data_IF_966240120398
#
_entry.id   IF_966240120398
#
_cell.length_a   1.000
_cell.length_b   1.000
_cell.length_c   1.000
_cell.angle_alpha   90.00
_cell.angle_beta   90.00
_cell.angle_gamma   90.00
#
_symmetry.space_group_name_H-M   'P 1'
#
loop_
_entity.id
_entity.type
_entity.pdbx_description
1 polymer ?
#
# COMPACT_ATOMS: atom_id res chain seq x y z
N UNK A 1 -0.23 15.96 -34.39
CA UNK A 1 0.47 16.23 -32.99
C UNK A 1 0.27 15.12 -32.40
N UNK A 2 -0.51 14.43 -32.13
CA UNK A 2 -1.22 13.25 -30.84
C UNK A 2 -0.47 11.91 -30.80
N UNK A 3 0.06 11.90 -32.41
CA UNK A 3 0.93 10.59 -32.81
C UNK A 3 2.39 10.56 -32.38
N UNK A 4 2.94 11.57 -32.61
CA UNK A 4 4.24 12.39 -31.71
C UNK A 4 4.74 12.03 -30.46
N UNK A 5 3.61 12.66 -29.94
CA UNK A 5 3.42 12.52 -28.31
C UNK A 5 3.14 10.64 -28.11
N UNK A 6 2.36 9.76 -28.32
CA UNK A 6 2.61 8.47 -28.31
C UNK A 6 3.68 8.08 -28.35
N UNK A 7 4.41 8.47 -29.46
CA UNK A 7 5.52 7.27 -29.77
C UNK A 7 6.75 8.09 -28.95
N UNK A 8 6.84 9.05 -28.56
CA UNK A 8 7.80 9.32 -27.69
C UNK A 8 7.67 9.23 -26.26
N UNK A 9 6.28 8.98 -25.54
CA UNK A 9 6.26 8.50 -24.37
C UNK A 9 5.89 6.68 -24.30
N UNK A 10 6.02 5.50 -25.13
CA UNK A 10 6.16 4.32 -25.93
C UNK A 10 7.16 4.16 -26.16
N UNK A 11 8.30 4.95 -26.34
CA UNK A 11 9.69 4.56 -26.78
C UNK A 11 10.59 4.28 -25.83
N UNK A 12 10.38 4.79 -24.25
CA UNK A 12 11.39 5.34 -23.59
C UNK A 12 10.89 3.94 -22.36
N UNK A 13 9.74 2.98 -23.36
CA UNK A 13 8.99 1.69 -22.19
C UNK A 13 9.51 0.53 -22.89
N UNK A 14 10.72 0.64 -23.87
CA UNK A 14 11.76 -0.96 -24.45
C UNK A 14 13.01 -0.54 -23.44
N UNK A 15 13.46 -0.10 -22.50
CA UNK A 15 14.58 0.04 -21.68
C UNK A 15 14.40 0.06 -20.17
N UNK A 16 12.97 -0.04 -19.17
CA UNK A 16 12.92 -0.15 -17.86
C UNK A 16 13.39 -1.75 -17.48
N UNK A 17 13.41 -2.68 -17.85
CA UNK A 17 13.30 -3.87 -17.35
C UNK A 17 14.69 -4.04 -16.43
N UNK A 18 15.86 -3.77 -16.81
CA UNK A 18 16.98 -3.80 -15.63
C UNK A 18 17.07 -2.72 -14.50
N UNK A 19 16.43 -1.72 -14.69
CA UNK A 19 16.05 -1.05 -13.17
C UNK A 19 15.59 -0.74 -12.43
N UNK A 20 14.34 -1.76 -12.77
CA UNK A 20 12.90 -1.69 -12.13
C UNK A 20 13.61 -3.42 -11.28
N UNK A 21 14.01 -3.97 -11.97
CA UNK A 21 14.74 -5.78 -11.57
C UNK A 21 15.77 -5.50 -10.56
N UNK A 22 16.73 -4.70 -10.59
CA UNK A 22 17.73 -4.11 -9.61
C UNK A 22 17.16 -3.48 -7.84
N UNK A 23 16.00 -3.09 -8.49
CA UNK A 23 15.61 -1.88 -7.13
C UNK A 23 15.14 -3.25 -6.16
N UNK A 24 13.86 -4.46 -6.84
CA UNK A 24 13.34 -5.67 -5.86
C UNK A 24 14.85 -6.44 -5.21
N UNK A 25 15.74 -6.85 -6.58
CA UNK A 25 16.41 -8.05 -6.01
C UNK A 25 17.15 -8.28 -4.43
N UNK A 26 17.20 -6.74 -3.77
CA UNK A 26 18.04 -7.25 -2.46
C UNK A 26 17.19 -6.83 -1.13
N UNK A 27 15.49 -6.72 -1.73
CA UNK A 27 14.68 -7.07 -0.48
C UNK A 27 14.25 -8.38 -0.38
N UNK A 28 13.98 -9.28 -1.14
CA UNK A 28 13.97 -10.80 -1.62
C UNK A 28 15.18 -11.86 -0.31
N UNK A 29 15.86 -11.38 -0.11
CA UNK A 29 17.19 -11.61 0.61
C UNK A 29 17.01 -12.16 2.20
N UNK A 30 17.22 -12.80 3.07
CA UNK A 30 17.21 -13.66 4.20
C UNK A 30 18.41 -12.64 4.91
N UNK A 31 19.67 -12.07 4.25
CA UNK A 31 20.71 -11.46 4.77
C UNK A 31 19.85 -9.99 4.80
N UNK A 32 19.42 -9.32 4.28
CA UNK A 32 18.70 -7.91 4.53
C UNK A 32 18.54 -7.46 6.24
N UNK A 33 16.92 -8.47 6.25
CA UNK A 33 16.64 -8.88 7.23
C UNK A 33 17.44 -8.85 8.71
N UNK A 34 18.58 -9.51 8.57
CA UNK A 34 19.54 -9.69 9.78
C UNK A 34 20.05 -8.19 9.64
N UNK A 35 20.54 -7.69 8.50
CA UNK A 35 21.36 -6.40 8.62
C UNK A 35 20.38 -5.73 9.26
N UNK A 36 19.08 -5.58 9.14
CA UNK A 36 18.04 -4.39 10.05
C UNK A 36 17.83 -4.96 11.42
N UNK A 37 18.12 -5.77 11.82
CA UNK A 37 18.23 -6.47 12.87
C UNK A 37 16.80 -6.63 13.68
N UNK A 38 15.98 -7.28 12.71
CA UNK A 38 14.49 -7.81 13.20
C UNK A 38 14.21 -9.34 13.09
N UNK A 39 15.50 -10.03 12.90
CA UNK A 39 15.37 -11.46 13.61
C UNK A 39 15.31 -11.78 15.00
N UNK A 40 15.47 -10.90 15.83
CA UNK A 40 14.93 -10.98 17.26
C UNK A 40 13.39 -11.04 17.78
N UNK A 41 12.60 -10.41 16.94
CA UNK A 41 11.48 -10.06 16.66
C UNK A 41 10.38 -11.03 16.30
N UNK A 42 10.49 -11.95 15.15
CA UNK A 42 10.07 -12.54 14.58
C UNK A 42 10.16 -14.26 14.88
N UNK A 43 9.79 -14.28 16.12
CA UNK A 43 9.76 -16.26 16.21
C UNK A 43 8.87 -16.57 15.58
N UNK A 44 7.54 -16.48 15.10
CA UNK A 44 6.44 -16.18 14.22
C UNK A 44 6.20 -16.45 12.73
N UNK A 45 6.77 -17.45 12.07
CA UNK A 45 6.53 -17.42 10.81
C UNK A 45 5.75 -16.75 9.76
N UNK A 46 4.25 -16.41 10.06
CA UNK A 46 2.92 -15.53 9.90
C UNK A 46 3.62 -14.15 10.01
N UNK A 47 4.09 -13.58 11.03
CA UNK A 47 4.93 -12.11 10.83
C UNK A 47 6.06 -12.17 10.19
N UNK A 48 6.80 -13.14 9.79
CA UNK A 48 8.05 -13.31 9.10
C UNK A 48 7.77 -13.09 7.27
N UNK A 49 6.39 -13.51 6.96
CA UNK A 49 5.84 -13.52 5.59
C UNK A 49 5.20 -11.60 5.49
N UNK A 50 4.68 -11.69 7.38
CA UNK A 50 3.60 -10.66 6.68
C UNK A 50 4.38 -9.46 6.84
N UNK A 51 5.84 -9.76 6.94
CA UNK A 51 6.97 -7.90 6.98
C UNK A 51 7.93 -7.88 5.40
N UNK A 52 7.84 -9.64 4.71
CA UNK A 52 8.22 -9.47 3.77
C UNK A 52 7.39 -9.03 2.91
N UNK A 53 6.20 -9.09 2.88
CA UNK A 53 5.20 -8.72 1.70
C UNK A 53 5.39 -7.00 1.99
N UNK A 54 5.41 -6.47 3.15
CA UNK A 54 4.95 -4.96 3.46
C UNK A 54 6.26 -4.24 2.40
N UNK A 55 7.73 -5.08 2.19
CA UNK A 55 8.63 -4.68 1.92
C UNK A 55 8.61 -4.80 0.45
N UNK A 56 8.47 -5.48 -0.02
CA UNK A 56 7.88 -5.86 -1.43
C UNK A 56 7.05 -4.60 -1.90
N UNK A 57 6.18 -4.15 -1.36
CA UNK A 57 5.31 -2.92 -1.26
C UNK A 57 6.13 -2.04 -1.23
N UNK A 58 6.74 -1.55 -0.31
CA UNK A 58 7.64 -0.45 -0.83
C UNK A 58 8.65 -0.45 -1.63
N UNK A 59 9.26 -1.43 -2.26
CA UNK A 59 10.10 -1.40 -3.57
C UNK A 59 9.64 -1.11 -4.30
N UNK A 60 7.91 -1.44 -4.56
CA UNK A 60 7.04 -1.66 -5.58
C UNK A 60 6.68 0.16 -5.52
N UNK A 61 6.15 0.86 -4.47
CA UNK A 61 5.89 1.91 -4.40
C UNK A 61 6.78 3.00 -4.85
N UNK A 62 8.17 2.82 -4.17
CA UNK A 62 9.32 3.77 -5.28
C UNK A 62 9.56 3.77 -6.42
N UNK A 63 9.33 2.60 -7.12
CA UNK A 63 9.37 2.37 -8.50
C UNK A 63 8.49 3.05 -9.00
N UNK A 64 7.18 2.59 -8.81
CA UNK A 64 6.04 3.70 -9.48
C UNK A 64 6.10 5.25 -9.37
N UNK A 65 6.78 5.97 -7.97
CA UNK A 65 7.53 6.85 -7.77
C UNK A 65 8.19 7.81 -8.54
N UNK A 66 9.15 7.28 -8.93
CA UNK A 66 10.22 7.00 -9.94
C UNK A 66 10.19 7.37 -10.93
N UNK A 67 9.13 6.18 -11.48
CA UNK A 67 8.45 6.20 -13.20
C UNK A 67 7.54 7.35 -13.44
N UNK A 68 6.90 7.88 -12.65
CA UNK A 68 6.12 8.76 -12.67
C UNK A 68 6.36 10.00 -12.56
N UNK A 69 7.86 10.61 -11.43
CA UNK A 69 8.91 11.56 -11.42
C UNK A 69 9.76 11.86 -13.08
N UNK A 70 9.91 10.39 -13.64
CA UNK A 70 10.85 10.61 -15.00
C UNK A 70 10.00 11.05 -16.05
N UNK A 71 8.66 10.48 -16.11
CA UNK A 71 7.64 10.89 -17.11
C UNK A 71 6.88 11.85 -16.77
N UNK A 72 7.19 13.08 -15.88
CA UNK A 72 6.42 14.00 -15.37
C UNK A 72 6.50 14.98 -16.24
N UNK A 73 4.96 15.69 -16.77
CA UNK A 73 3.65 15.57 -16.13
C UNK A 73 2.63 14.28 -17.08
N UNK A 74 3.53 13.38 -18.13
CA UNK A 74 2.85 13.02 -19.31
C UNK A 74 2.32 12.20 -18.75
N UNK A 75 2.34 11.50 -17.24
CA UNK A 75 1.65 9.79 -16.88
C UNK A 75 0.73 10.15 -15.87
N UNK A 76 0.55 11.26 -15.63
CA UNK A 76 -0.14 12.18 -13.79
C UNK A 76 0.20 13.83 -13.47
N UNK A 77 -1.03 14.14 -13.04
CA UNK A 77 -0.44 15.96 -11.92
C UNK A 77 0.21 15.17 -10.98
N UNK A 78 0.60 16.01 -9.92
CA UNK A 78 0.97 16.41 -9.24
C UNK A 78 0.11 15.79 -8.20
N UNK A 79 -1.05 15.68 -8.14
CA UNK A 79 -1.80 14.48 -7.38
C UNK A 79 -1.30 13.33 -7.49
N UNK A 80 -0.88 12.70 -8.27
CA UNK A 80 -0.14 11.03 -8.26
C UNK A 80 1.08 11.08 -7.06
N UNK A 81 2.00 12.47 -7.59
CA UNK A 81 3.14 12.28 -7.13
C UNK A 81 2.90 12.41 -5.30
N UNK A 82 1.97 13.40 -4.84
CA UNK A 82 2.06 13.36 -3.56
C UNK A 82 1.01 12.33 -3.03
N UNK A 83 0.33 11.68 -3.73
CA UNK A 83 -0.08 10.52 -3.10
C UNK A 83 0.62 9.25 -3.00
N UNK A 84 1.87 8.98 -3.95
CA UNK A 84 2.46 7.70 -3.96
C UNK A 84 3.45 8.04 -3.13
N UNK A 85 3.61 9.54 -2.91
CA UNK A 85 4.89 10.07 -1.46
C UNK A 85 3.70 9.86 -0.16
N UNK A 86 2.43 9.61 0.09
CA UNK A 86 2.25 9.45 1.57
C UNK A 86 1.71 8.14 0.93
N UNK A 87 1.69 7.22 0.35
CA UNK A 87 1.20 5.68 0.73
C UNK A 87 2.61 5.50 0.58
N UNK A 88 3.84 5.72 0.20
CA UNK A 88 5.18 5.00 0.39
C UNK A 88 5.16 5.49 2.28
N UNK A 89 5.37 6.48 2.38
CA UNK A 89 5.27 6.80 4.19
C UNK A 89 4.67 6.01 4.88
N UNK A 90 3.60 6.21 4.26
CA UNK A 90 2.33 4.69 5.29
C UNK A 90 3.21 3.47 5.28
N UNK A 91 3.28 2.87 4.16
CA UNK A 91 3.67 1.94 3.74
C UNK A 91 4.95 1.69 4.58
N UNK A 92 6.30 2.47 4.27
CA UNK A 92 7.46 2.37 5.09
C UNK A 92 7.44 2.72 6.72
N UNK A 93 6.36 3.19 7.36
CA UNK A 93 5.66 3.46 8.51
C UNK A 93 5.10 2.18 8.98
N UNK A 94 4.76 1.21 8.51
CA UNK A 94 3.76 0.37 9.07
C UNK A 94 4.90 -1.10 8.85
N UNK A 95 5.96 -0.99 8.18
CA UNK A 95 7.32 -1.96 7.60
C UNK A 95 8.11 -1.43 9.05
N UNK A 96 8.34 -0.64 9.45
CA UNK A 96 9.50 0.47 10.35
C UNK A 96 9.13 -0.54 12.14
N UNK A 97 7.81 0.39 12.31
CA UNK A 97 7.08 -0.05 13.50
C UNK A 97 6.41 -2.00 13.78
N UNK A 98 6.32 -2.26 12.66
CA UNK A 98 4.90 -3.29 12.78
C UNK A 98 4.02 -3.12 12.72
N UNK A 99 3.54 -1.97 12.96
CA UNK A 99 2.34 -1.55 13.37
C UNK A 99 1.44 -1.65 12.30
N UNK A 100 0.17 -1.55 12.20
CA UNK A 100 -1.15 -1.02 11.21
C UNK A 100 -0.74 -2.37 9.94
N UNK A 101 0.01 -3.15 10.17
CA UNK A 101 0.03 -4.15 8.86
C UNK A 101 -1.10 -4.86 8.46
N UNK A 102 -1.99 -4.59 9.10
CA UNK A 102 -3.50 -5.40 8.41
C UNK A 102 -4.23 -4.29 7.74
N UNK A 103 -4.13 -2.69 8.12
CA UNK A 103 -4.90 -1.57 7.64
C UNK A 103 -4.12 -1.45 6.05
N UNK A 104 -2.46 -1.57 6.21
CA UNK A 104 -1.65 -1.44 5.32
C UNK A 104 -1.66 -2.75 3.83
N UNK A 105 -2.16 -3.76 4.88
CA UNK A 105 -3.05 -4.72 3.73
C UNK A 105 -4.02 -4.60 2.76
N UNK A 106 -5.07 -4.42 3.34
CA UNK A 106 -6.34 -3.89 3.31
C UNK A 106 -6.41 -2.44 2.24
N UNK A 107 -5.49 -1.59 2.05
CA UNK A 107 -5.14 -0.42 1.32
C UNK A 107 -4.50 -0.73 0.13
N UNK A 108 -3.63 -1.94 0.38
CA UNK A 108 -2.78 -3.14 -0.51
C UNK A 108 -3.45 -3.59 -2.12
N UNK A 109 -4.50 -4.05 -1.15
CA UNK A 109 -5.89 -5.13 -2.05
C UNK A 109 -6.25 -4.21 -2.90
N UNK A 110 -6.84 -2.79 -2.53
CA UNK A 110 -7.39 -1.70 -3.58
C UNK A 110 -6.32 -1.66 -4.69
N UNK A 111 -4.50 -1.10 -4.52
CA UNK A 111 -4.21 -0.72 -5.66
C UNK A 111 -3.98 -2.30 -6.55
N UNK A 112 -4.14 -3.33 -6.26
CA UNK A 112 -4.39 -4.32 -7.20
C UNK A 112 -4.92 -4.09 -8.41
N UNK A 113 -5.71 -3.02 -8.27
CA UNK A 113 -7.15 -2.45 -9.45
C UNK A 113 -6.24 -1.71 -10.27
N UNK A 114 -5.05 -1.21 -9.55
CA UNK A 114 -4.11 0.06 -10.84
C UNK A 114 -4.14 -0.81 -11.70
N UNK A 115 -3.37 -1.85 -12.36
CA UNK A 115 -2.79 -2.29 -13.04
C UNK A 115 -3.77 -2.84 -14.09
N UNK A 116 -4.83 -2.92 -13.72
CA UNK A 116 -6.48 -3.30 -15.17
C UNK A 116 -6.36 -1.77 -15.39
N UNK A 117 -6.55 -0.73 -14.32
CA UNK A 117 -6.71 0.84 -15.25
C UNK A 117 -5.57 0.94 -16.10
N UNK A 118 -4.63 0.75 -15.89
CA UNK A 118 -3.04 0.77 -16.66
C UNK A 118 -3.00 -0.04 -18.00
N UNK A 119 -3.77 -1.27 -17.99
CA UNK A 119 -3.50 -1.80 -18.93
C UNK A 119 -4.72 -1.56 -19.97
N UNK A 120 -5.95 -1.00 -19.51
CA UNK A 120 -6.79 -0.56 -20.10
C UNK A 120 -6.49 0.71 -20.85
N UNK A 121 -5.93 1.65 -20.37
CA UNK A 121 -5.03 2.88 -20.51
C UNK A 121 -4.21 2.80 -22.04
N UNK A 122 -2.98 1.45 -21.83
CA UNK A 122 -2.20 0.91 -23.01
C UNK A 122 -2.95 0.53 -24.02
N UNK A 123 -4.37 -0.06 -23.85
CA UNK A 123 -4.85 -0.63 -25.01
C UNK A 123 -5.76 0.19 -25.96
N UNK A 124 -6.66 1.53 -25.14
CA UNK A 124 -6.57 2.83 -25.40
C UNK A 124 -6.17 3.59 -26.54
N UNK A 125 -4.54 3.38 -26.24
CA UNK A 125 -3.80 4.24 -26.38
C UNK A 125 -3.05 3.53 -28.07
N UNK A 126 -3.31 2.10 -27.88
CA UNK A 126 -2.62 1.32 -29.39
C UNK A 126 -4.18 1.04 -29.69
N UNK A 127 -5.04 1.98 -29.94
CA UNK A 127 -6.14 2.03 -30.41
C UNK A 127 -6.77 0.81 -30.96
N UNK A 128 -6.97 -0.15 -29.39
CA UNK A 128 -7.07 -1.29 -29.33
C UNK A 128 -8.54 -1.42 -28.79
N UNK A 129 -9.77 -0.02 -28.89
CA UNK A 129 -10.64 -0.11 -27.87
C UNK A 129 -11.76 -1.41 -28.06
N UNK A 130 -11.50 -1.67 -29.41
CA UNK A 130 -12.78 -2.83 -30.23
C UNK A 130 -12.67 -3.79 -30.22
N UNK A 131 -11.15 -4.47 -29.11
CA UNK A 131 -10.81 -5.87 -29.12
C UNK A 131 -11.61 -6.44 -27.65
N UNK A 132 -11.72 -7.76 -28.18
CA UNK A 132 -12.37 -8.40 -26.74
C UNK A 132 -11.69 -8.67 -25.68
N UNK A 133 -10.17 -8.25 -25.30
CA UNK A 133 -9.07 -8.11 -24.49
C UNK A 133 -10.01 -6.34 -23.72
N UNK A 134 -10.32 -5.56 -24.52
CA UNK A 134 -10.48 -4.19 -23.80
C UNK A 134 -11.56 -4.24 -23.19
N UNK A 135 -12.77 -5.14 -23.49
CA UNK A 135 -14.12 -5.21 -23.23
C UNK A 135 -14.02 -6.24 -21.68
N UNK A 136 -13.22 -7.08 -21.97
CA UNK A 136 -12.95 -8.27 -20.95
C UNK A 136 -12.32 -7.38 -19.43
N UNK A 137 -11.52 -6.49 -19.99
CA UNK A 137 -10.75 -5.84 -19.01
C UNK A 137 -11.60 -4.71 -18.41
N UNK A 138 -12.23 -4.68 -19.02
CA UNK A 138 -13.36 -3.12 -18.40
C UNK A 138 -14.53 -3.85 -17.29
N UNK A 139 -14.62 -5.64 -17.63
CA UNK A 139 -15.73 -5.98 -16.92
C UNK A 139 -15.27 -6.74 -15.33
N UNK A 140 -13.76 -7.29 -15.66
CA UNK A 140 -12.66 -6.96 -14.42
C UNK A 140 -12.38 -5.92 -13.60
N UNK A 141 -12.23 -4.92 -14.10
CA UNK A 141 -11.91 -3.45 -13.57
C UNK A 141 -12.89 -3.59 -12.78
N UNK A 142 -14.30 -3.08 -13.21
CA UNK A 142 -15.82 -2.63 -12.68
C UNK A 142 -15.94 -4.15 -11.63
N UNK A 143 -15.88 -4.98 -11.66
CA UNK A 143 -16.18 -5.65 -10.43
C UNK A 143 -14.85 -5.77 -9.06
N UNK A 144 -13.67 -5.84 -9.92
CA UNK A 144 -12.67 -5.64 -9.27
C UNK A 144 -12.72 -3.97 -7.89
N UNK A 145 -13.15 -3.02 -8.81
CA UNK A 145 -13.55 -1.83 -7.89
C UNK A 145 -14.29 -2.30 -6.81
N UNK A 146 -15.30 -2.59 -7.31
CA UNK A 146 -16.42 -2.60 -6.50
C UNK A 146 -16.27 -3.52 -5.21
N UNK A 147 -15.36 -4.80 -5.24
CA UNK A 147 -14.75 -5.18 -3.65
C UNK A 147 -13.88 -4.79 -3.38
N UNK A 148 -12.58 -4.30 -4.14
CA UNK A 148 -11.59 -3.89 -3.35
C UNK A 148 -11.39 -2.43 -3.01
N UNK A 149 -12.53 -1.47 -3.63
CA UNK A 149 -12.73 -0.35 -3.54
C UNK A 149 -13.94 0.31 -2.74
N UNK A 150 -14.71 -0.51 -3.04
CA UNK A 150 -16.45 -0.07 -2.08
C UNK A 150 -16.67 -0.80 -0.99
N UNK A 151 -16.78 -2.24 -0.83
CA UNK A 151 -16.73 -3.28 -0.08
C UNK A 151 -15.75 -2.96 1.03
N UNK A 152 -14.34 -3.95 0.75
CA UNK A 152 -13.41 -3.40 0.91
C UNK A 152 -13.03 -2.14 2.08
N UNK A 153 -13.24 -0.76 1.56
CA UNK A 153 -13.12 0.38 2.28
C UNK A 153 -14.11 0.83 3.73
N UNK A 154 -15.41 -0.04 3.34
CA UNK A 154 -16.57 0.19 3.73
C UNK A 154 -16.19 -0.83 5.27
N UNK A 155 -15.77 -1.74 4.80
CA UNK A 155 -15.45 -2.56 6.36
C UNK A 155 -14.18 -2.16 6.91
N UNK A 156 -13.05 -1.67 5.91
CA UNK A 156 -11.98 -0.76 6.84
C UNK A 156 -12.78 0.27 7.64
N UNK A 157 -13.64 1.17 7.84
CA UNK A 157 -14.22 2.09 8.24
C UNK A 157 -14.69 1.74 9.30
N UNK A 158 -15.43 0.74 8.99
CA UNK A 158 -16.68 0.31 9.98
C UNK A 158 -15.83 -0.47 11.33
N UNK A 159 -14.58 -1.23 10.80
CA UNK A 159 -13.98 -2.10 11.25
C UNK A 159 -12.85 -0.80 12.35
N UNK A 160 -12.28 0.43 11.92
CA UNK A 160 -11.51 1.31 12.93
C UNK A 160 -12.79 1.98 13.63
N UNK A 161 -13.84 2.16 12.86
CA UNK A 161 -15.20 3.03 14.25
C UNK A 161 -15.45 1.94 15.19
N UNK A 162 -15.49 0.68 14.97
CA UNK A 162 -15.57 -0.26 16.04
C UNK A 162 -14.59 0.05 17.15
N UNK A 163 -13.29 -0.11 17.18
CA UNK A 163 -11.71 -0.60 17.37
C UNK A 163 -11.59 1.00 18.23
N UNK A 164 -11.81 2.37 17.84
CA UNK A 164 -11.71 3.66 18.28
C UNK A 164 -12.20 4.19 19.14
N UNK A 165 -13.14 3.03 20.26
CA UNK A 165 -13.73 3.00 21.24
C UNK A 165 -12.93 2.11 22.86
N UNK A 166 -12.27 0.87 21.96
CA UNK A 166 -12.00 -0.19 23.00
C UNK A 166 -10.87 0.48 23.77
N UNK A 167 -9.72 1.37 22.98
CA UNK A 167 -8.72 1.93 23.74
C UNK A 167 -9.09 2.87 24.96
N UNK A 168 -10.07 3.71 24.67
CA UNK A 168 -10.80 4.44 25.74
C UNK A 168 -11.67 3.48 26.87
N UNK A 169 -11.87 2.63 26.53
CA UNK A 169 -12.83 1.53 27.51
C UNK A 169 -11.58 1.07 28.63
N UNK A 170 -10.36 0.80 27.75
CA UNK A 170 -9.45 -0.01 28.80
C UNK A 170 -8.62 1.09 29.85
N UNK A 171 -8.55 2.21 29.26
CA UNK A 171 -7.88 3.53 29.50
C UNK A 171 -8.89 3.48 30.85
N UNK A 172 -10.22 3.63 30.79
CA UNK A 172 -11.35 4.09 31.80
C UNK A 172 -11.24 3.10 32.70
N UNK A 173 -10.68 2.14 32.28
CA UNK A 173 -11.35 1.13 33.68
C UNK A 173 -9.95 0.85 34.31
N UNK A 174 -8.76 1.52 34.12
CA UNK A 174 -7.47 1.40 34.89
C UNK A 174 -7.24 3.05 35.33
N UNK A 175 -8.15 3.48 34.76
CA UNK A 175 -7.83 5.32 35.54
C UNK A 175 -9.27 4.67 36.68
N UNK A 176 -9.92 4.10 37.26
CA UNK A 176 -11.02 3.90 38.03
C UNK A 176 -10.18 2.85 39.36
N UNK A 177 -10.15 1.72 38.56
CA UNK A 177 -9.06 1.15 39.41
C UNK A 177 -8.08 1.59 40.82
N UNK A 178 -6.72 2.74 39.58
CA UNK A 178 -5.93 3.48 40.19
C UNK A 178 -6.26 4.52 40.79
N UNK A 179 -7.99 5.07 40.33
CA UNK A 179 -8.27 5.99 41.27
C UNK A 179 -8.83 5.72 42.90
N UNK A 180 -9.40 4.61 42.46
CA UNK A 180 -9.90 3.51 43.77
C UNK A 180 -8.95 2.98 45.02
N UNK A 181 -8.01 2.78 44.13
CA UNK A 181 -6.76 2.27 44.94
C UNK A 181 -6.07 3.31 45.68
N UNK A 182 -6.01 4.67 45.25
CA UNK A 182 -5.50 5.64 46.03
C UNK A 182 -6.48 6.43 46.67
N UNK A 183 -7.64 6.01 47.09
CA UNK A 183 -8.58 6.60 47.35
C UNK A 183 -8.92 5.17 49.02
N UNK A 184 -8.59 4.28 48.64
CA UNK A 184 -8.33 3.83 50.06
C UNK A 184 -7.10 3.84 50.99
N UNK A 185 -5.84 3.97 49.64
CA UNK A 185 -4.53 4.55 50.71
C UNK A 185 -5.00 5.43 51.29
N UNK A 186 -5.58 6.56 51.20
CA UNK A 186 -5.27 7.42 52.31
C UNK A 186 -6.49 7.70 53.06
N UNK A 187 -7.57 6.46 53.49
CA UNK A 187 -8.24 6.63 54.65
C UNK A 187 -7.18 5.73 55.78
N UNK A 188 -5.49 5.45 55.43
CA UNK A 188 -5.07 4.31 56.55
C UNK A 188 -3.97 5.34 57.43
N UNK A 189 -3.92 6.77 57.59
CA UNK A 189 -2.80 7.61 57.75
C UNK A 189 -4.18 8.80 58.58
#
# INVERSE_FOLDING_TARGET
>A
MRFRLVTSILRPLESPPSFILGFCHPFIDSEFLEVVGLLPIVSDKRVFVGIRDVWVSVGYFITDLVMILWFYPAIGGMEYVIHHLLSLLAVAYAMLTGEGQLYTYMVLISETTTPGINLRWYLDTAGMKKSKAYLINGIVIFFAWLVARILLFMYLFYHVYLHLNQDQAGGVRLVDEVCVSSIDVRKRF
#
